data_IF_848878210736
#
_entry.id   IF_848878210736
#
_cell.length_a   1.000
_cell.length_b   1.000
_cell.length_c   1.000
_cell.angle_alpha   90.00
_cell.angle_beta   90.00
_cell.angle_gamma   90.00
#
_symmetry.space_group_name_H-M   'P 1'
#
loop_
_entity.id
_entity.type
_entity.pdbx_description
1 polymer ?
#
# COMPACT_ATOMS: atom_id res chain seq x y z
N UNK A 1 44.64 -86.38 3.83
CA UNK A 1 43.98 -86.24 2.27
C UNK A 1 42.80 -85.21 2.78
N UNK A 2 42.84 -83.85 2.00
CA UNK A 2 41.62 -82.97 1.92
C UNK A 2 40.10 -82.48 2.31
N UNK A 3 39.47 -82.30 2.50
CA UNK A 3 39.72 -80.33 2.17
C UNK A 3 38.74 -79.32 2.66
N UNK A 4 39.10 -78.35 2.35
CA UNK A 4 38.63 -77.00 2.60
C UNK A 4 36.53 -76.88 1.62
N UNK A 5 36.00 -76.40 2.76
CA UNK A 5 34.99 -75.82 2.15
C UNK A 5 34.82 -74.64 2.72
N UNK A 6 34.78 -73.33 2.48
CA UNK A 6 34.50 -72.04 2.55
C UNK A 6 33.00 -71.69 2.46
N UNK A 7 32.54 -70.87 3.17
CA UNK A 7 31.16 -70.24 3.12
C UNK A 7 31.03 -68.70 3.38
N UNK A 8 30.90 -68.21 2.20
CA UNK A 8 30.80 -66.82 1.92
C UNK A 8 29.44 -66.20 2.53
N UNK A 9 30.25 -64.91 3.32
CA UNK A 9 29.34 -64.24 3.95
C UNK A 9 28.73 -62.97 3.21
N UNK A 10 27.60 -62.74 2.78
CA UNK A 10 26.74 -62.17 2.30
C UNK A 10 26.72 -60.83 2.93
N UNK A 11 26.86 -59.69 2.72
CA UNK A 11 27.33 -58.52 3.48
C UNK A 11 26.16 -57.65 2.37
N UNK A 12 25.03 -57.34 2.94
CA UNK A 12 23.70 -56.69 2.27
C UNK A 12 24.37 -55.11 2.54
N UNK A 13 24.77 -54.51 1.51
CA UNK A 13 24.83 -52.66 1.42
C UNK A 13 23.53 -52.40 1.29
N UNK A 14 22.96 -51.70 1.95
CA UNK A 14 21.72 -50.79 1.78
C UNK A 14 22.11 -49.24 1.26
N UNK A 15 22.39 -49.18 -0.27
CA UNK A 15 22.36 -47.62 -0.57
C UNK A 15 21.71 -46.75 -0.11
N UNK A 16 22.39 -45.93 0.56
CA UNK A 16 21.78 -44.47 0.97
C UNK A 16 22.04 -43.59 -0.59
N UNK A 17 20.54 -43.67 -1.12
CA UNK A 17 20.17 -42.60 -2.09
C UNK A 17 20.54 -40.99 -1.62
N UNK A 18 21.26 -40.95 -1.87
CA UNK A 18 21.12 -38.95 -1.77
C UNK A 18 20.12 -38.24 -2.83
N UNK A 19 19.13 -38.22 -2.20
CA UNK A 19 18.47 -36.88 -3.52
C UNK A 19 18.94 -35.23 -3.02
N UNK A 20 19.54 -35.30 -4.38
CA UNK A 20 20.22 -33.90 -4.34
C UNK A 20 19.05 -33.28 -4.64
N UNK A 21 18.80 -32.06 -4.26
CA UNK A 21 17.57 -31.78 -4.42
C UNK A 21 17.88 -30.65 -5.33
N UNK A 22 18.03 -30.50 -6.74
CA UNK A 22 18.43 -29.72 -8.00
C UNK A 22 17.44 -28.25 -7.79
N UNK A 23 18.14 -27.06 -7.48
CA UNK A 23 17.86 -25.62 -7.38
C UNK A 23 17.02 -25.81 -9.02
N UNK A 24 15.84 -25.32 -8.53
CA UNK A 24 14.89 -25.04 -9.41
C UNK A 24 15.36 -23.85 -9.88
N UNK A 25 16.08 -24.27 -10.89
CA UNK A 25 17.07 -22.30 -12.40
C UNK A 25 15.63 -22.43 -12.88
N UNK A 26 14.97 -21.52 -13.02
CA UNK A 26 14.08 -20.69 -13.60
C UNK A 26 14.52 -21.16 -15.32
N UNK A 27 13.87 -21.59 -15.87
CA UNK A 27 14.13 -22.31 -17.38
C UNK A 27 14.25 -21.09 -18.30
N UNK A 28 15.05 -20.81 -19.27
CA UNK A 28 15.34 -19.82 -20.37
C UNK A 28 14.35 -19.63 -20.68
N UNK A 29 14.09 -18.41 -21.43
CA UNK A 29 12.72 -18.35 -22.39
C UNK A 29 12.73 -19.55 -23.72
N UNK A 30 11.13 -19.66 -23.59
CA UNK A 30 11.16 -20.53 -24.66
C UNK A 30 10.74 -19.69 -25.91
N UNK A 31 11.60 -19.60 -26.74
CA UNK A 31 10.71 -18.84 -28.10
C UNK A 31 8.54 -18.94 -28.24
N UNK A 32 8.75 -18.13 -28.76
CA UNK A 32 7.27 -18.24 -28.95
C UNK A 32 7.16 -18.89 -29.92
N UNK A 33 5.65 -20.14 -29.78
CA UNK A 33 5.28 -21.04 -30.23
C UNK A 33 4.43 -20.23 -31.42
N UNK A 34 4.48 -20.54 -32.57
CA UNK A 34 3.84 -19.72 -33.44
C UNK A 34 2.93 -20.61 -33.44
N UNK A 35 1.43 -19.90 -33.51
CA UNK A 35 0.27 -20.30 -33.30
C UNK A 35 -0.56 -20.14 -32.41
N UNK A 36 -0.05 -19.78 -30.93
CA UNK A 36 -0.57 -19.11 -30.30
C UNK A 36 -1.31 -17.95 -30.08
N UNK A 37 -2.84 -18.30 -29.95
CA UNK A 37 -3.73 -17.33 -30.09
C UNK A 37 -3.77 -16.34 -29.21
N UNK A 38 -2.84 -15.86 -28.26
CA UNK A 38 -2.85 -14.57 -27.31
C UNK A 38 -1.20 -13.84 -28.16
N UNK A 39 -1.55 -12.38 -27.25
CA UNK A 39 -0.90 -11.61 -28.57
C UNK A 39 1.14 -11.56 -27.64
N UNK A 40 2.10 -10.62 -28.14
CA UNK A 40 3.02 -11.21 -27.73
C UNK A 40 3.41 -10.87 -26.11
N UNK A 41 3.73 -11.58 -25.38
CA UNK A 41 4.23 -11.50 -24.16
C UNK A 41 3.41 -11.80 -23.19
N UNK A 42 2.33 -12.52 -24.13
CA UNK A 42 1.34 -13.41 -23.19
C UNK A 42 1.17 -14.33 -23.22
N UNK A 43 1.00 -15.24 -22.47
CA UNK A 43 1.34 -16.65 -22.13
C UNK A 43 -0.29 -17.37 -21.22
N UNK A 44 -0.58 -18.50 -21.09
CA UNK A 44 -1.49 -19.28 -20.10
C UNK A 44 -0.51 -20.12 -19.32
N UNK A 45 -0.47 -20.16 -18.13
CA UNK A 45 0.63 -21.05 -17.37
C UNK A 45 -0.70 -21.65 -16.23
N UNK A 46 -1.10 -22.75 -16.61
CA UNK A 46 -2.74 -24.23 -15.64
C UNK A 46 -3.41 -22.98 -15.85
N UNK A 47 -4.12 -22.27 -14.23
CA UNK A 47 -5.06 -21.58 -14.45
C UNK A 47 -4.75 -20.13 -14.58
N UNK A 48 -3.50 -19.38 -14.68
CA UNK A 48 -3.14 -18.57 -14.73
C UNK A 48 -3.34 -17.34 -16.18
N UNK A 49 -3.53 -16.41 -15.97
CA UNK A 49 -3.46 -15.41 -17.49
C UNK A 49 -2.08 -15.09 -17.26
N UNK A 50 -0.80 -14.97 -17.87
CA UNK A 50 0.36 -14.43 -17.55
C UNK A 50 1.14 -13.25 -18.76
N UNK A 51 1.47 -11.78 -18.15
CA UNK A 51 2.08 -11.28 -18.67
C UNK A 51 3.28 -11.09 -18.74
N UNK A 52 4.38 -11.12 -19.01
CA UNK A 52 5.38 -11.09 -19.40
C UNK A 52 6.38 -9.27 -19.80
N UNK A 53 6.03 -8.58 -19.06
CA UNK A 53 6.76 -6.70 -19.26
C UNK A 53 8.15 -7.02 -20.10
N UNK A 54 8.22 -6.08 -21.23
CA UNK A 54 9.49 -6.01 -21.82
C UNK A 54 10.76 -5.15 -21.19
N UNK A 55 10.38 -4.34 -20.11
CA UNK A 55 11.03 -3.34 -19.33
C UNK A 55 10.36 -3.76 -17.98
N UNK A 56 11.21 -3.96 -16.86
CA UNK A 56 10.41 -3.39 -15.47
C UNK A 56 9.64 -2.55 -14.86
N UNK A 57 8.31 -3.07 -14.61
CA UNK A 57 7.17 -2.09 -14.27
C UNK A 57 7.23 -1.28 -13.03
N UNK A 58 7.97 -0.33 -12.67
CA UNK A 58 7.64 0.34 -11.16
C UNK A 58 6.57 0.01 -10.42
N UNK A 59 6.56 -0.30 -9.13
CA UNK A 59 5.19 -0.28 -8.13
C UNK A 59 4.65 1.34 -8.22
N UNK A 60 3.81 1.74 -8.43
CA UNK A 60 3.18 3.15 -8.47
C UNK A 60 2.23 3.04 -8.45
N UNK A 61 1.10 4.65 -8.48
CA UNK A 61 -0.10 4.75 -8.12
C UNK A 61 -1.45 4.54 -8.76
N UNK A 62 -0.40 4.15 -10.51
CA UNK A 62 -1.72 2.84 -11.27
C UNK A 62 -1.15 1.11 -11.08
N UNK A 63 -3.11 0.69 -10.76
CA UNK A 63 -2.81 -0.90 -10.41
C UNK A 63 -2.51 -0.90 -11.84
N UNK A 64 -1.82 -2.16 -12.36
CA UNK A 64 -1.57 -3.01 -13.66
C UNK A 64 -2.95 -3.77 -13.54
N UNK A 65 -3.83 -3.82 -15.04
CA UNK A 65 -4.83 -4.48 -14.49
C UNK A 65 -4.82 -4.81 -15.95
N UNK A 66 -5.19 -6.26 -15.91
CA UNK A 66 -5.57 -6.63 -17.66
C UNK A 66 -7.26 -6.80 -18.22
N UNK A 67 -6.95 -6.60 -19.53
CA UNK A 67 -8.04 -6.31 -20.31
C UNK A 67 -8.43 -7.22 -21.67
N UNK A 68 -10.08 -7.27 -21.86
CA UNK A 68 -9.85 -8.10 -23.11
C UNK A 68 -10.62 -6.78 -23.79
N UNK A 69 -10.27 -6.54 -24.84
CA UNK A 69 -11.04 -5.19 -25.11
C UNK A 69 -11.47 -4.04 -24.10
N UNK A 70 -12.71 -3.75 -24.01
CA UNK A 70 -13.08 -2.90 -23.36
C UNK A 70 -13.86 -3.35 -21.57
N UNK A 71 -13.33 -4.80 -21.87
CA UNK A 71 -13.80 -5.37 -20.45
C UNK A 71 -12.42 -5.47 -19.17
N UNK A 72 -12.47 -5.63 -18.11
CA UNK A 72 -11.71 -5.72 -17.27
C UNK A 72 -11.87 -7.02 -16.93
N UNK A 73 -10.46 -7.72 -17.00
CA UNK A 73 -10.73 -9.59 -16.29
C UNK A 73 -9.87 -9.14 -15.24
N UNK A 74 -9.53 -7.97 -14.85
CA UNK A 74 -8.95 -8.19 -13.18
C UNK A 74 -7.30 -7.35 -13.03
N UNK A 75 -7.02 -7.67 -11.77
CA UNK A 75 -5.72 -7.17 -11.56
C UNK A 75 -4.83 -8.23 -11.14
N UNK A 76 -3.72 -8.31 -11.82
CA UNK A 76 -2.71 -9.30 -11.61
C UNK A 76 -1.54 -9.17 -10.47
N UNK A 77 -1.06 -9.97 -9.88
CA UNK A 77 -0.10 -10.45 -8.83
C UNK A 77 0.90 -9.89 -9.91
N UNK A 78 1.98 -8.98 -9.26
CA UNK A 78 3.03 -8.86 -9.83
C UNK A 78 4.25 -10.05 -8.95
N UNK A 79 4.95 -10.41 -10.18
CA UNK A 79 5.81 -11.25 -8.99
C UNK A 79 7.22 -10.44 -8.70
N UNK A 80 8.18 -10.97 -8.17
CA UNK A 80 9.43 -10.19 -7.18
C UNK A 80 10.37 -9.79 -8.69
N UNK A 81 10.48 -10.08 -9.76
CA UNK A 81 11.59 -9.46 -10.90
C UNK A 81 10.83 -8.00 -11.48
N UNK A 82 9.18 -7.87 -11.10
CA UNK A 82 8.71 -6.71 -11.67
C UNK A 82 8.26 -6.66 -13.00
N UNK A 83 8.38 -7.89 -13.37
CA UNK A 83 8.39 -7.92 -15.36
C UNK A 83 7.22 -9.07 -15.71
N UNK A 84 6.84 -10.01 -14.61
CA UNK A 84 5.93 -10.90 -14.59
C UNK A 84 4.75 -10.32 -13.97
N UNK A 85 3.34 -10.74 -13.98
CA UNK A 85 2.06 -10.35 -13.81
C UNK A 85 1.21 -11.42 -14.02
N UNK A 86 0.45 -11.77 -12.96
CA UNK A 86 -0.10 -12.84 -13.00
C UNK A 86 -1.72 -12.92 -12.04
N UNK A 87 -2.61 -13.09 -13.21
CA UNK A 87 -3.94 -13.02 -12.90
C UNK A 87 -4.53 -14.48 -12.79
N UNK A 88 -5.73 -14.81 -11.93
CA UNK A 88 -5.64 -16.26 -11.58
C UNK A 88 -7.05 -16.03 -12.46
N UNK A 89 -7.66 -17.02 -13.04
CA UNK A 89 -8.38 -17.12 -14.28
C UNK A 89 -10.10 -17.99 -13.79
N UNK A 90 -9.70 -18.35 -12.47
CA UNK A 90 -11.05 -19.46 -12.57
C UNK A 90 -12.32 -19.05 -12.59
N UNK A 91 -12.62 -17.63 -12.80
CA UNK A 91 -13.75 -17.14 -12.89
C UNK A 91 -14.04 -16.47 -14.04
N UNK A 92 -13.32 -16.40 -15.52
CA UNK A 92 -13.89 -15.85 -16.77
C UNK A 92 -13.84 -16.92 -18.02
N UNK A 93 -15.44 -16.97 -17.83
CA UNK A 93 -16.02 -17.56 -19.63
C UNK A 93 -15.24 -16.84 -20.63
N UNK A 94 -14.66 -17.75 -21.26
CA UNK A 94 -14.31 -17.72 -22.72
C UNK A 94 -13.73 -15.94 -23.11
N UNK A 95 -13.21 -15.32 -22.29
CA UNK A 95 -13.29 -14.14 -22.87
C UNK A 95 -12.87 -14.29 -24.66
N UNK A 96 -12.77 -13.14 -25.35
CA UNK A 96 -11.68 -12.76 -26.33
C UNK A 96 -10.22 -12.55 -26.17
N UNK A 97 -9.39 -13.88 -25.83
CA UNK A 97 -8.17 -13.93 -25.42
C UNK A 97 -7.27 -13.02 -26.59
N UNK A 98 -7.82 -13.04 -27.54
CA UNK A 98 -7.09 -12.26 -28.64
C UNK A 98 -6.63 -10.91 -28.52
N UNK A 99 -7.89 -10.34 -27.81
CA UNK A 99 -7.55 -8.69 -27.95
C UNK A 99 -7.53 -8.71 -26.21
N UNK A 100 -5.89 -9.13 -25.78
CA UNK A 100 -5.83 -8.84 -23.89
C UNK A 100 -4.55 -7.47 -24.12
N UNK A 101 -4.77 -6.78 -23.28
CA UNK A 101 -3.99 -5.63 -22.84
C UNK A 101 -3.84 -5.23 -21.37
N UNK A 102 -2.71 -4.99 -21.42
CA UNK A 102 -2.07 -4.38 -20.15
C UNK A 102 -1.63 -3.20 -19.96
N UNK A 103 -3.14 -2.87 -18.70
CA UNK A 103 -3.32 -1.31 -18.77
C UNK A 103 -2.71 -1.13 -17.16
N UNK A 104 -2.26 0.39 -17.01
CA UNK A 104 -1.70 1.15 -15.67
C UNK A 104 -2.41 2.76 -16.22
N UNK A 105 -3.39 3.08 -15.08
CA UNK A 105 -3.50 4.20 -15.33
C UNK A 105 -4.48 4.94 -16.54
N UNK A 106 -5.16 4.16 -17.96
CA UNK A 106 -5.19 4.17 -18.43
C UNK A 106 -4.48 4.25 -19.63
N UNK A 107 -2.94 4.23 -19.51
CA UNK A 107 -2.05 3.76 -20.74
C UNK A 107 -1.98 2.08 -20.62
N UNK A 108 -1.58 1.40 -22.29
CA UNK A 108 -1.41 0.23 -22.24
C UNK A 108 0.19 0.35 -22.77
N UNK A 109 0.86 -0.80 -21.70
CA UNK A 109 1.79 -1.05 -21.19
C UNK A 109 2.76 -2.28 -21.95
N UNK A 110 1.66 -3.26 -22.70
CA UNK A 110 2.04 -4.23 -23.71
C UNK A 110 2.01 -3.80 -25.42
N UNK A 111 1.90 -2.53 -25.34
CA UNK A 111 2.24 -2.22 -26.67
C UNK A 111 3.08 -1.14 -27.28
N UNK A 112 3.77 -0.83 -28.13
CA UNK A 112 5.18 0.00 -28.28
C UNK A 112 4.49 1.79 -27.85
N UNK A 113 5.63 2.32 -27.69
CA UNK A 113 5.22 3.65 -26.59
C UNK A 113 4.59 4.36 -28.03
N UNK A 114 3.51 4.86 -28.24
CA UNK A 114 2.81 6.00 -29.23
C UNK A 114 1.86 5.99 -29.36
N UNK A 115 0.64 4.50 -28.94
CA UNK A 115 -0.18 4.26 -29.54
C UNK A 115 -1.38 5.75 -29.01
N UNK A 116 -1.94 5.43 -30.49
CA UNK A 116 -3.24 6.75 -30.34
C UNK A 116 -4.20 6.57 -29.00
N UNK A 117 -4.02 7.52 -28.37
CA UNK A 117 -5.20 8.09 -27.28
C UNK A 117 -6.24 8.35 -27.46
N UNK A 118 -7.86 7.82 -27.01
CA UNK A 118 -8.83 8.12 -27.25
C UNK A 118 -9.18 8.64 -26.31
N UNK A 119 -8.61 10.31 -26.73
CA UNK A 119 -9.38 12.02 -25.91
C UNK A 119 -10.31 11.33 -25.98
N UNK A 120 -11.46 11.49 -25.30
CA UNK A 120 -12.58 12.60 -25.33
C UNK A 120 -11.93 14.08 -25.11
N UNK A 121 -12.17 14.47 -25.96
CA UNK A 121 -11.72 16.25 -26.09
C UNK A 121 -12.64 17.30 -25.65
N UNK A 122 -13.61 17.00 -25.06
CA UNK A 122 -14.88 17.99 -24.44
C UNK A 122 -14.56 18.23 -23.10
N UNK A 123 -13.74 19.75 -22.78
CA UNK A 123 -13.77 19.95 -21.51
C UNK A 123 -14.41 20.21 -21.01
N UNK A 124 -14.61 19.60 -19.21
CA UNK A 124 -16.02 20.32 -18.94
C UNK A 124 -15.88 21.97 -18.36
N UNK A 125 -17.26 22.58 -18.44
CA UNK A 125 -16.17 23.85 -17.86
C UNK A 125 -15.85 24.21 -16.22
N UNK A 126 -14.83 25.04 -16.52
CA UNK A 126 -13.83 24.95 -15.24
C UNK A 126 -15.07 25.78 -14.22
N UNK A 127 -15.46 25.20 -13.12
CA UNK A 127 -16.25 25.94 -12.80
C UNK A 127 -15.81 27.63 -11.74
N UNK A 128 -16.07 28.42 -11.31
CA UNK A 128 -15.46 30.10 -11.38
C UNK A 128 -14.93 29.80 -10.14
N UNK A 129 -13.67 30.40 -10.50
CA UNK A 129 -12.30 30.57 -9.00
C UNK A 129 -13.02 30.86 -8.26
N UNK A 130 -12.90 30.69 -7.00
CA UNK A 130 -13.61 31.53 -5.63
C UNK A 130 -12.29 32.43 -5.27
N UNK A 131 -12.76 33.20 -4.76
CA UNK A 131 -12.05 34.24 -4.11
C UNK A 131 -10.93 34.07 -3.61
N UNK A 132 -9.38 34.80 -3.92
CA UNK A 132 -8.50 34.47 -2.66
C UNK A 132 -8.66 34.58 -1.55
N UNK A 133 -8.15 33.50 -1.06
CA UNK A 133 -8.11 33.49 0.42
C UNK A 133 -6.74 34.86 1.06
N UNK A 134 -7.54 35.62 1.64
CA UNK A 134 -6.69 36.32 2.35
C UNK A 134 -5.57 36.37 3.22
N UNK A 135 -5.57 34.44 3.68
CA UNK A 135 -4.16 34.00 4.31
C UNK A 135 -3.70 32.98 3.08
N UNK A 136 -2.44 33.03 2.69
CA UNK A 136 -1.71 33.01 2.30
C UNK A 136 -1.48 31.15 2.94
N UNK A 137 -2.12 30.30 2.72
CA UNK A 137 -1.43 28.97 3.30
C UNK A 137 -0.09 28.60 3.41
N UNK A 138 0.76 28.77 2.24
CA UNK A 138 2.02 28.38 2.41
C UNK A 138 3.09 28.90 3.34
N UNK A 139 2.65 30.30 3.75
CA UNK A 139 3.45 31.08 4.48
C UNK A 139 3.74 30.25 6.46
N UNK A 140 4.96 30.05 6.71
CA UNK A 140 5.63 29.34 7.90
C UNK A 140 4.69 30.30 8.88
N UNK A 141 4.42 29.88 10.17
CA UNK A 141 3.58 30.23 11.42
C UNK A 141 4.84 30.41 12.36
N UNK A 142 4.28 31.20 13.52
CA UNK A 142 5.03 31.71 14.55
C UNK A 142 6.27 30.60 14.93
N UNK A 143 5.48 29.03 15.11
CA UNK A 143 6.55 28.34 15.77
C UNK A 143 7.61 27.88 15.41
N UNK A 144 8.66 27.74 16.34
CA UNK A 144 9.70 26.41 15.65
C UNK A 144 9.02 25.51 16.26
N UNK A 145 9.63 24.09 15.25
CA UNK A 145 9.07 22.66 15.12
C UNK A 145 10.24 22.02 16.31
N UNK A 146 9.64 20.70 16.73
CA UNK A 146 10.37 19.45 16.79
C UNK A 146 9.77 18.67 16.31
N UNK A 147 10.75 17.97 16.06
CA UNK A 147 10.57 16.38 15.15
C UNK A 147 10.81 14.98 16.05
N UNK A 148 10.34 14.37 16.28
CA UNK A 148 10.68 12.64 16.17
C UNK A 148 9.64 11.51 15.67
N UNK A 149 10.27 10.06 15.83
CA UNK A 149 9.58 9.19 15.66
C UNK A 149 8.91 7.94 16.73
N UNK A 150 7.96 7.42 16.68
CA UNK A 150 7.86 6.38 17.29
C UNK A 150 7.38 4.89 16.50
N UNK A 151 7.28 3.87 17.27
CA UNK A 151 7.14 2.76 16.43
C UNK A 151 6.58 1.98 18.11
N UNK A 152 5.26 1.37 17.46
CA UNK A 152 4.41 0.46 18.39
C UNK A 152 4.60 -1.07 17.92
N UNK A 153 3.84 -2.11 18.69
CA UNK A 153 3.54 -3.32 18.36
C UNK A 153 3.16 -3.22 16.69
N UNK A 154 3.10 -3.92 16.07
CA UNK A 154 2.54 -3.64 14.70
C UNK A 154 1.24 -4.60 15.00
N UNK A 155 -0.18 -4.63 13.82
CA UNK A 155 -1.07 -4.86 14.33
C UNK A 155 -1.48 -5.72 13.12
N UNK A 156 -2.56 -6.75 13.48
CA UNK A 156 -3.01 -7.50 12.28
C UNK A 156 -4.26 -6.73 11.96
N UNK A 157 -4.83 -6.52 10.64
CA UNK A 157 -6.10 -6.65 9.67
C UNK A 157 -6.57 -7.56 8.96
N UNK A 158 -7.80 -7.32 8.81
CA UNK A 158 -8.49 -8.39 8.30
C UNK A 158 -8.09 -8.47 7.18
N UNK A 159 -8.44 -9.85 6.72
CA UNK A 159 -7.76 -9.91 5.05
C UNK A 159 -6.11 -9.77 4.14
N UNK A 160 -5.73 -9.32 5.73
CA UNK A 160 -3.88 -9.51 5.75
C UNK A 160 -3.10 -10.51 6.33
N UNK A 161 -2.70 -11.24 5.48
CA UNK A 161 -1.24 -12.17 5.92
C UNK A 161 -0.83 -12.12 6.58
N UNK A 162 -0.03 -11.06 6.68
CA UNK A 162 1.39 -10.96 7.50
C UNK A 162 0.73 -9.21 8.39
N UNK A 163 1.36 -8.92 9.70
CA UNK A 163 0.88 -7.57 10.47
C UNK A 163 1.74 -6.64 9.88
N UNK A 164 0.97 -5.46 9.78
CA UNK A 164 1.54 -4.28 9.47
C UNK A 164 2.09 -3.50 10.07
N UNK A 165 2.82 -2.50 10.15
CA UNK A 165 3.46 -1.62 11.02
C UNK A 165 2.50 -0.96 11.91
N UNK A 166 3.04 -0.46 13.05
CA UNK A 166 2.29 1.07 13.76
C UNK A 166 3.71 2.24 13.55
N UNK A 167 4.04 2.95 12.89
CA UNK A 167 4.74 3.16 12.83
C UNK A 167 4.56 4.99 12.26
N UNK A 168 5.53 6.16 12.87
CA UNK A 168 5.10 7.62 12.11
C UNK A 168 5.95 7.83 12.81
N UNK A 169 5.75 9.96 12.29
CA UNK A 169 6.98 11.03 12.47
C UNK A 169 5.95 11.60 12.75
N UNK A 170 6.03 12.70 14.18
CA UNK A 170 5.95 13.61 14.39
C UNK A 170 6.91 15.07 14.42
N UNK A 171 5.91 16.09 13.89
CA UNK A 171 6.11 17.29 13.90
C UNK A 171 5.30 18.00 14.90
N UNK A 172 5.80 18.52 15.61
CA UNK A 172 4.62 19.44 16.41
C UNK A 172 5.59 21.12 17.00
N UNK A 173 4.45 22.10 16.74
CA UNK A 173 4.82 23.38 17.76
C UNK A 173 6.06 23.05 18.88
N UNK A 174 6.77 24.07 18.77
CA UNK A 174 7.65 23.68 20.07
C UNK A 174 7.14 24.80 21.10
N UNK A 175 6.76 24.60 22.55
CA UNK A 175 6.54 25.81 23.62
C UNK A 175 5.42 26.38 23.04
N UNK A 176 4.14 25.70 22.12
CA UNK A 176 3.00 26.27 22.30
C UNK A 176 2.22 25.91 23.21
N UNK A 177 1.34 26.49 24.04
CA UNK A 177 0.36 26.14 24.94
C UNK A 177 -0.36 25.65 24.46
N UNK A 178 -1.37 25.18 25.76
CA UNK A 178 -2.64 24.45 24.96
C UNK A 178 -2.64 23.89 24.35
N UNK A 179 -4.03 22.81 24.12
CA UNK A 179 -4.13 21.52 23.00
C UNK A 179 -4.21 22.08 21.75
N UNK A 180 -3.28 21.43 20.84
CA UNK A 180 -3.61 21.84 19.50
C UNK A 180 -4.03 21.02 18.15
N UNK A 181 -4.47 21.29 17.54
CA UNK A 181 -5.70 20.22 16.44
C UNK A 181 -4.11 19.29 15.96
N UNK A 182 -4.81 18.58 15.45
CA UNK A 182 -3.97 17.08 15.07
C UNK A 182 -3.67 17.24 13.97
N UNK A 183 -3.28 16.97 12.66
CA UNK A 183 -2.81 16.83 11.21
C UNK A 183 -2.36 15.15 11.09
N UNK A 184 -3.16 14.31 10.54
CA UNK A 184 -2.68 12.84 10.55
C UNK A 184 -2.66 12.86 8.87
N UNK A 185 -1.33 12.48 8.49
CA UNK A 185 -0.74 12.19 7.17
C UNK A 185 -1.10 10.65 6.83
N UNK A 186 -1.07 10.52 5.91
CA UNK A 186 -1.44 8.47 4.82
C UNK A 186 -0.63 8.46 3.92
N UNK A 187 0.17 8.18 3.72
CA UNK A 187 0.75 7.57 1.99
C UNK A 187 0.13 7.02 1.26
N UNK A 188 0.31 7.35 0.02
CA UNK A 188 -0.11 6.44 -0.93
C UNK A 188 0.37 4.79 -1.02
N UNK A 189 0.55 4.40 -2.39
CA UNK A 189 1.18 2.95 -2.72
C UNK A 189 2.19 3.40 -3.65
N UNK A 190 3.30 3.02 -2.91
CA UNK A 190 4.46 2.60 -3.49
C UNK A 190 5.49 1.34 -3.39
N UNK A 191 6.66 1.15 -3.47
CA UNK A 191 7.27 0.46 -3.36
C UNK A 191 7.69 0.13 -1.48
N UNK A 192 7.97 -1.10 -0.92
CA UNK A 192 8.06 -1.36 0.67
C UNK A 192 9.26 -1.26 0.88
N UNK A 193 10.22 -1.99 0.51
CA UNK A 193 11.18 -2.66 0.94
C UNK A 193 12.36 -1.98 -0.27
N UNK A 194 13.77 -1.38 -0.02
CA UNK A 194 14.41 -1.48 -0.46
C UNK A 194 16.34 -1.85 -0.24
N UNK A 195 17.22 -1.96 -0.90
CA UNK A 195 18.82 -2.43 -0.41
C UNK A 195 19.24 -1.88 -1.44
N UNK A 196 20.32 -0.90 -1.02
CA UNK A 196 21.07 -0.30 -2.18
C UNK A 196 19.98 0.41 -3.40
N UNK A 197 19.76 1.09 -4.26
CA UNK A 197 19.42 1.71 -5.27
C UNK A 197 17.87 0.52 -5.71
N UNK A 198 17.92 -0.56 -4.99
CA UNK A 198 17.10 -1.69 -5.66
C UNK A 198 15.76 -1.14 -4.28
N UNK A 199 14.38 -1.53 -5.34
CA UNK A 199 13.48 -1.53 -4.25
C UNK A 199 12.39 -2.80 -4.51
N UNK A 200 11.75 -3.04 -3.54
CA UNK A 200 10.56 -4.20 -3.69
C UNK A 200 9.32 -3.39 -3.10
N UNK A 201 8.27 -4.46 -3.62
CA UNK A 201 6.42 -4.26 -2.62
C UNK A 201 6.95 -5.36 -2.27
N UNK A 202 7.61 -6.81 -1.68
CA UNK A 202 7.16 -7.24 -0.60
C UNK A 202 6.56 -6.95 0.56
N UNK A 203 6.07 -7.60 1.62
CA UNK A 203 6.17 -7.84 2.83
C UNK A 203 5.76 -8.78 3.66
N UNK A 204 6.48 -9.32 4.82
CA UNK A 204 7.50 -8.40 5.79
C UNK A 204 8.82 -7.97 4.59
N UNK A 205 9.80 -7.05 5.06
CA UNK A 205 11.29 -6.91 3.86
C UNK A 205 11.46 -8.29 4.51
N UNK A 206 12.31 -8.56 3.12
CA UNK A 206 13.31 -10.02 3.26
C UNK A 206 14.40 -9.69 4.15
N UNK A 207 15.07 -10.41 4.22
CA UNK A 207 16.35 -10.25 5.17
C UNK A 207 17.32 -10.39 4.28
N UNK A 208 18.20 -8.93 5.18
CA UNK A 208 19.10 -8.08 4.71
C UNK A 208 18.56 -6.54 3.70
N UNK A 209 17.21 -6.60 3.72
CA UNK A 209 16.30 -5.39 3.03
C UNK A 209 15.62 -4.73 3.95
N UNK A 210 15.79 -3.55 4.29
CA UNK A 210 15.02 -2.08 5.08
C UNK A 210 13.49 -1.85 4.48
N UNK A 211 12.39 -1.55 4.95
CA UNK A 211 11.67 -0.91 4.63
C UNK A 211 11.72 0.63 4.59
N UNK A 212 11.39 1.09 3.00
CA UNK A 212 10.93 2.39 3.10
C UNK A 212 11.16 3.70 3.90
N UNK A 213 11.12 4.15 4.49
CA UNK A 213 10.18 5.14 5.65
C UNK A 213 9.47 6.26 4.68
N UNK A 214 8.24 5.79 4.20
CA UNK A 214 8.02 6.15 3.72
C UNK A 214 6.57 7.47 4.05
N UNK A 215 6.37 6.97 5.66
CA UNK A 215 5.83 8.27 6.51
C UNK A 215 6.56 9.26 6.51
N UNK A 216 8.05 9.53 6.46
CA UNK A 216 8.82 10.78 6.15
C UNK A 216 8.58 11.70 5.03
N UNK A 217 7.23 11.20 4.09
CA UNK A 217 7.62 11.75 2.48
C UNK A 217 6.61 13.43 2.95
N UNK A 218 6.29 13.62 4.06
CA UNK A 218 5.17 14.74 4.04
C UNK A 218 5.95 15.97 4.75
N UNK A 219 7.19 15.65 5.65
CA UNK A 219 8.23 16.21 6.49
C UNK A 219 7.95 17.81 6.19
N UNK A 220 8.06 18.32 4.73
CA UNK A 220 7.70 19.46 4.63
C UNK A 220 6.30 20.16 5.32
N UNK A 221 5.50 19.20 4.52
CA UNK A 221 4.65 19.77 4.70
C UNK A 221 3.70 19.95 6.69
N UNK A 222 4.05 19.06 7.02
CA UNK A 222 4.36 18.52 8.27
C UNK A 222 4.64 19.55 9.34
N UNK A 223 6.45 20.12 8.92
CA UNK A 223 6.77 21.51 9.31
C UNK A 223 6.27 22.43 9.00
N UNK A 224 5.38 23.34 7.74
CA UNK A 224 4.79 24.09 7.80
C UNK A 224 3.49 23.77 8.66
N UNK A 225 2.42 23.15 8.96
CA UNK A 225 1.32 23.12 9.54
C UNK A 225 1.97 23.32 11.11
N UNK A 226 3.13 22.39 11.24
CA UNK A 226 3.39 22.66 12.83
C UNK A 226 4.07 24.02 12.83
N UNK A 227 4.58 25.06 12.66
CA UNK A 227 4.97 25.77 12.34
C UNK A 227 3.60 26.67 12.87
N UNK A 228 2.62 26.56 12.52
CA UNK A 228 1.53 27.46 12.48
C UNK A 228 0.38 26.61 13.45
N UNK A 229 1.10 25.95 14.20
CA UNK A 229 0.71 25.61 15.40
C UNK A 229 -0.52 24.28 15.13
N UNK A 230 -0.41 23.31 14.03
CA UNK A 230 -0.74 21.62 14.08
C UNK A 230 0.18 20.79 14.76
N UNK A 231 -0.40 19.73 15.60
CA UNK A 231 0.23 19.21 16.08
C UNK A 231 0.09 17.66 15.02
N UNK A 232 1.11 17.94 14.18
CA UNK A 232 1.60 16.75 13.15
C UNK A 232 2.03 15.41 12.99
N UNK A 233 1.30 14.25 12.62
CA UNK A 233 1.90 12.52 12.27
C UNK A 233 1.31 12.45 10.89
N UNK A 234 2.46 11.58 10.35
CA UNK A 234 2.82 11.11 9.37
C UNK A 234 2.63 9.30 9.29
N UNK A 235 2.40 8.17 9.44
CA UNK A 235 2.21 7.37 9.73
C UNK A 235 2.42 6.40 8.63
N UNK A 236 2.95 5.23 8.81
CA UNK A 236 3.38 4.27 7.35
C UNK A 236 2.14 3.33 7.15
N UNK A 237 2.77 2.69 5.93
CA UNK A 237 1.61 1.76 5.72
C UNK A 237 2.06 0.82 4.27
N UNK A 238 3.00 0.58 4.52
CA UNK A 238 4.14 -0.15 3.74
C UNK A 238 3.34 -1.89 3.94
N UNK A 239 2.98 -1.76 5.07
CA UNK A 239 2.51 -3.46 5.27
C UNK A 239 1.29 -3.68 4.70
N UNK A 240 0.67 -2.54 4.65
CA UNK A 240 -0.71 -2.52 3.45
C UNK A 240 -0.18 -2.26 2.20
N UNK A 241 0.41 -1.71 1.42
CA UNK A 241 1.22 -1.65 0.19
C UNK A 241 1.47 -2.99 -0.19
N UNK A 242 2.20 -3.96 0.83
CA UNK A 242 2.95 -4.67 -0.11
C UNK A 242 1.95 -6.21 0.20
N UNK A 243 0.51 -5.81 0.67
CA UNK A 243 -0.31 -6.82 0.42
C UNK A 243 -1.77 -6.64 -0.10
N UNK A 244 -1.66 -5.40 -0.29
CA UNK A 244 -2.61 -4.57 -0.94
C UNK A 244 -3.40 -5.53 -2.27
N UNK A 245 -2.76 -6.21 -3.37
CA UNK A 245 -3.65 -6.82 -4.00
C UNK A 245 -4.47 -8.11 -3.96
N UNK A 246 -4.26 -8.10 -2.65
CA UNK A 246 -5.42 -9.42 -1.78
C UNK A 246 -6.59 -8.99 -1.53
N UNK A 247 -6.51 -7.47 -1.77
CA UNK A 247 -7.84 -6.70 -1.02
C UNK A 247 -8.40 -6.37 -2.57
N UNK A 248 -10.11 -6.22 -2.56
CA UNK A 248 -10.75 -5.60 -3.50
C UNK A 248 -10.72 -4.46 -3.97
N UNK A 249 -11.04 -3.36 -2.69
CA UNK A 249 -10.86 -2.40 -2.60
C UNK A 249 -9.07 -1.50 -2.40
N UNK A 250 -8.54 -2.64 -2.78
CA UNK A 250 -7.35 -1.89 -3.19
C UNK A 250 -6.49 -1.65 -1.66
N UNK A 251 -6.98 -2.49 -0.47
CA UNK A 251 -6.05 -1.41 1.11
C UNK A 251 -6.98 -0.02 1.43
N UNK A 252 -7.94 0.16 0.72
CA UNK A 252 -8.80 1.09 1.80
C UNK A 252 -9.55 0.67 2.87
N UNK A 253 -10.17 0.16 3.42
CA UNK A 253 -10.53 -0.57 4.61
C UNK A 253 -9.45 -1.09 5.48
N UNK A 254 -8.68 -1.30 5.34
CA UNK A 254 -6.98 -1.67 6.02
C UNK A 254 -6.21 -0.42 6.08
N UNK A 255 -6.89 0.62 5.41
CA UNK A 255 -6.08 2.40 5.55
C UNK A 255 -6.52 2.73 6.92
N UNK A 256 -8.22 2.80 6.72
CA UNK A 256 -8.80 3.06 7.56
C UNK A 256 -8.89 2.72 8.62
N UNK A 257 -8.46 1.31 8.68
CA UNK A 257 -8.75 0.93 10.40
C UNK A 257 -6.78 1.05 11.28
N UNK A 258 -6.01 1.18 10.21
CA UNK A 258 -5.01 1.86 10.53
C UNK A 258 -4.78 3.01 11.23
N UNK A 259 -5.36 3.99 9.76
CA UNK A 259 -5.94 5.28 10.71
C UNK A 259 -6.38 5.62 12.13
N UNK A 260 -7.78 4.59 12.11
CA UNK A 260 -8.69 4.86 13.52
C UNK A 260 -7.46 4.16 14.44
N UNK A 261 -6.61 3.38 14.28
CA UNK A 261 -5.95 2.50 15.56
C UNK A 261 -4.86 3.56 15.88
N UNK A 262 -4.27 4.46 15.05
CA UNK A 262 -3.33 5.29 15.71
C UNK A 262 -4.15 6.97 16.14
N UNK A 263 -5.03 6.79 15.44
CA UNK A 263 -6.21 7.67 16.23
C UNK A 263 -6.91 7.25 17.74
N UNK A 264 -6.71 6.36 17.94
CA UNK A 264 -7.29 5.94 19.39
C UNK A 264 -5.68 6.06 20.16
N UNK A 265 -4.42 5.50 19.66
CA UNK A 265 -3.47 6.05 20.76
C UNK A 265 -3.59 7.36 21.03
N UNK A 266 -3.47 8.36 19.50
CA UNK A 266 -3.22 9.92 19.79
C UNK A 266 -4.11 10.38 21.22
N UNK A 267 -5.64 9.91 20.68
CA UNK A 267 -6.29 10.32 21.62
C UNK A 267 -6.19 9.68 23.55
N UNK A 268 -5.86 8.28 23.55
CA UNK A 268 -4.94 7.96 24.90
C UNK A 268 -4.13 9.07 25.27
N UNK A 269 -3.17 9.45 24.23
CA UNK A 269 -1.68 10.19 24.78
C UNK A 269 -1.96 11.09 24.89
N UNK A 270 -3.24 12.18 24.64
CA UNK A 270 -4.28 13.25 24.80
C UNK A 270 -4.43 13.94 26.07
N UNK A 271 -5.00 12.15 27.01
CA UNK A 271 -5.20 12.28 28.03
C UNK A 271 -4.71 11.66 29.20
N UNK A 272 -5.23 10.63 29.92
CA UNK A 272 -4.46 10.07 30.89
C UNK A 272 -3.09 9.33 30.29
N UNK A 273 -3.08 8.29 29.19
CA UNK A 273 -1.96 7.53 29.11
C UNK A 273 -1.05 8.49 28.34
N UNK A 274 -0.84 9.88 28.85
CA UNK A 274 0.27 10.45 28.31
C UNK A 274 1.88 9.92 28.84
N UNK A 275 1.37 9.59 30.25
CA UNK A 275 2.96 9.51 30.46
C UNK A 275 3.39 8.40 29.91
N UNK A 276 2.94 7.72 29.58
CA UNK A 276 3.37 6.07 28.49
C UNK A 276 3.53 6.47 27.45
N UNK A 277 3.19 7.68 26.82
CA UNK A 277 3.46 8.04 25.48
C UNK A 277 5.00 7.83 24.34
N UNK A 278 5.21 8.07 23.60
CA UNK A 278 6.38 8.15 23.32
C UNK A 278 6.81 9.26 23.29
N UNK A 279 8.26 9.42 23.59
CA UNK A 279 9.02 10.34 23.35
C UNK A 279 8.42 11.62 22.94
N UNK A 280 8.29 11.48 21.63
CA UNK A 280 8.13 12.44 20.82
C UNK A 280 6.69 13.08 20.69
N UNK A 281 5.75 12.43 21.49
CA UNK A 281 4.32 12.95 21.99
C UNK A 281 4.23 13.12 23.17
N UNK A 282 5.02 13.01 24.10
CA UNK A 282 5.14 13.56 25.24
C UNK A 282 6.04 15.11 25.19
N UNK A 283 6.68 15.56 23.98
CA UNK A 283 7.28 16.67 24.09
C UNK A 283 6.88 17.73 23.21
N UNK A 284 5.93 16.94 22.24
CA UNK A 284 4.98 17.66 21.37
C UNK A 284 3.67 18.06 22.08
N UNK A 285 3.14 19.44 22.04
CA UNK A 285 2.08 20.22 22.77
C UNK A 285 1.12 19.20 23.29
N UNK A 286 -0.63 18.76 23.94
CA UNK A 286 -1.24 17.97 23.54
C UNK A 286 -1.87 18.43 22.53
N UNK A 287 -2.33 16.92 21.88
CA UNK A 287 -3.26 17.09 20.58
C UNK A 287 -4.96 17.25 20.86
N UNK A 288 -5.62 17.97 20.14
CA UNK A 288 -7.20 17.91 20.28
C UNK A 288 -7.54 17.18 19.56
N UNK A 289 -7.82 15.83 20.14
CA UNK A 289 -8.87 15.20 19.22
C UNK A 289 -10.07 15.22 18.68
N UNK A 290 -10.89 16.77 19.26
CA UNK A 290 -12.15 17.12 18.73
C UNK A 290 -11.62 17.70 17.36
N UNK A 291 -10.37 18.26 17.08
CA UNK A 291 -9.87 19.42 15.98
C UNK A 291 -8.93 18.13 15.33
N UNK A 292 -9.40 17.07 14.56
CA UNK A 292 -8.55 16.20 13.44
C UNK A 292 -8.65 16.20 11.82
N UNK A 293 -7.89 16.88 11.88
CA UNK A 293 -7.11 16.70 9.91
C UNK A 293 -6.90 15.59 9.75
N UNK A 294 -7.11 14.99 8.52
CA UNK A 294 -6.98 13.94 8.05
C UNK A 294 -6.08 14.11 6.41
N UNK A 295 -5.07 14.06 5.92
CA UNK A 295 -4.44 14.04 5.04
C UNK A 295 -3.77 13.04 4.22
N UNK A 296 -4.39 12.95 2.97
CA UNK A 296 -3.49 11.61 1.96
C UNK A 296 -3.63 11.90 0.54
N UNK A 297 -2.36 10.71 -0.01
CA UNK A 297 -2.06 11.00 -1.34
C UNK A 297 -2.39 9.44 -2.15
N UNK A 298 -3.18 9.39 -3.08
CA UNK A 298 -3.63 8.30 -3.69
C UNK A 298 -4.24 7.28 -3.28
N UNK A 299 -3.65 5.90 -2.93
CA UNK A 299 -4.71 5.19 -1.94
C UNK A 299 -4.59 5.60 -0.60
N UNK A 300 -3.96 6.47 -0.42
CA UNK A 300 -3.65 7.07 1.50
C UNK A 300 -4.72 8.08 1.35
N UNK A 301 -4.91 8.84 0.39
CA UNK A 301 -6.63 9.60 0.56
C UNK A 301 -7.70 8.64 0.66
N UNK A 302 -7.83 7.81 -0.52
CA UNK A 302 -8.72 7.32 -0.01
C UNK A 302 -8.99 6.34 1.08
N UNK A 303 -7.78 5.97 1.55
CA UNK A 303 -7.91 5.59 3.04
C UNK A 303 -8.27 6.42 4.30
N UNK A 304 -7.65 7.96 4.00
CA UNK A 304 -8.27 8.51 4.87
C UNK A 304 -9.71 9.64 4.75
N UNK A 305 -9.87 9.31 3.36
CA UNK A 305 -11.74 9.34 3.35
C UNK A 305 -12.71 8.19 4.05
N UNK A 306 -12.48 7.12 3.74
CA UNK A 306 -12.69 5.98 4.46
C UNK A 306 -12.66 5.73 6.14
N UNK A 307 -11.56 6.44 6.51
CA UNK A 307 -11.92 6.50 7.63
C UNK A 307 -12.35 7.37 8.69
N UNK A 308 -12.43 8.37 7.51
CA UNK A 308 -13.53 9.48 8.23
C UNK A 308 -15.27 8.79 7.99
N UNK A 309 -15.57 8.00 7.17
CA UNK A 309 -16.51 7.54 6.78
C UNK A 309 -16.70 6.57 8.33
N UNK A 310 -15.40 5.75 8.36
CA UNK A 310 -16.06 4.59 9.28
C UNK A 310 -15.86 5.05 11.04
N UNK A 311 -15.39 6.09 11.30
CA UNK A 311 -15.18 6.68 12.10
C UNK A 311 -16.88 7.37 12.49
N UNK A 312 -17.31 7.24 11.56
CA UNK A 312 -19.40 7.98 12.27
C UNK A 312 -20.09 6.83 11.55
N UNK A 313 -19.73 5.61 10.92
CA UNK A 313 -21.00 4.61 10.68
C UNK A 313 -19.65 3.52 10.49
N UNK A 314 -19.44 2.42 11.39
CA UNK A 314 -18.39 1.51 10.94
C UNK A 314 -18.92 0.50 10.63
N UNK A 315 -17.64 -0.18 9.46
CA UNK A 315 -17.98 -1.31 8.96
C UNK A 315 -18.45 -2.75 9.25
N UNK A 316 -18.50 -3.93 8.48
CA UNK A 316 -18.90 -4.90 9.13
C UNK A 316 -17.65 -6.00 10.02
N UNK A 317 -17.73 -6.24 11.06
CA UNK A 317 -17.27 -6.51 12.11
C UNK A 317 -16.24 -6.80 11.62
N UNK A 318 -16.10 -7.99 10.97
CA UNK A 318 -15.50 -8.97 9.77
C UNK A 318 -14.34 -7.98 9.02
N UNK A 319 -14.75 -7.29 8.70
CA UNK A 319 -13.95 -6.10 7.98
C UNK A 319 -13.10 -4.98 8.47
N UNK A 320 -13.43 -4.45 9.80
CA UNK A 320 -12.77 -3.82 10.87
C UNK A 320 -11.98 -4.43 11.63
N UNK A 321 -10.64 -4.04 11.38
CA UNK A 321 -9.16 -3.62 12.20
C UNK A 321 -9.35 -3.16 13.57
N UNK A 322 -10.24 -2.03 13.28
CA UNK A 322 -10.55 -1.10 14.31
C UNK A 322 -11.95 -1.47 15.37
N UNK A 323 -11.39 -1.65 16.07
CA UNK A 323 -13.09 -2.10 17.37
C UNK A 323 -13.44 -1.29 18.82
N UNK A 324 -12.50 -0.16 18.91
CA UNK A 324 -12.81 0.24 19.83
C UNK A 324 -13.52 2.04 19.54
N UNK A 325 -13.64 2.83 20.82
CA UNK A 325 -14.40 3.69 20.61
C UNK A 325 -14.11 4.56 20.16
N UNK A 326 -14.73 5.40 19.22
CA UNK A 326 -14.28 6.61 18.17
C UNK A 326 -14.21 8.02 19.65
N UNK A 327 -13.26 8.43 19.51
CA UNK A 327 -12.68 9.58 20.71
C UNK A 327 -11.73 10.65 19.99
N UNK A 328 -12.78 10.77 18.53
CA UNK A 328 -12.01 11.90 18.01
C UNK A 328 -12.82 12.54 17.12
N UNK A 329 -12.64 13.77 16.41
CA UNK A 329 -13.58 14.48 15.83
C UNK A 329 -12.87 14.55 14.46
N UNK A 330 -13.25 14.13 13.13
CA UNK A 330 -12.67 14.54 11.77
C UNK A 330 -13.27 15.67 11.44
N UNK A 331 -12.62 16.88 11.65
CA UNK A 331 -13.03 18.06 10.98
C UNK A 331 -12.83 18.46 9.45
N UNK A 332 -12.42 18.18 8.78
CA UNK A 332 -11.73 17.99 7.65
C UNK A 332 -10.65 16.96 6.80
N UNK A 333 -11.03 16.36 5.79
CA UNK A 333 -9.90 15.51 4.99
C UNK A 333 -9.10 16.77 3.79
N UNK A 334 -8.11 16.52 3.88
CA UNK A 334 -7.17 17.00 2.45
C UNK A 334 -6.97 15.90 1.38
N UNK A 335 -7.68 15.47 0.26
CA UNK A 335 -7.51 14.26 -0.26
C UNK A 335 -6.41 14.43 -1.61
N UNK A 336 -5.49 14.73 -2.05
CA UNK A 336 -4.36 14.56 -3.06
C UNK A 336 -4.45 13.49 -4.23
N UNK A 337 -5.60 13.72 -5.37
CA UNK A 337 -5.26 12.33 -6.10
C UNK A 337 -5.77 11.22 -5.23
N UNK A 338 -6.70 11.32 -4.23
CA UNK A 338 -6.99 9.86 -4.21
C UNK A 338 -8.05 8.89 -4.92
N UNK A 339 -7.87 7.72 -4.97
CA UNK A 339 -8.53 6.44 -5.75
C UNK A 339 -9.99 6.27 -5.16
N UNK A 340 -10.44 5.53 -5.83
CA UNK A 340 -11.96 5.14 -5.74
C UNK A 340 -12.36 3.80 -5.65
N UNK A 341 -11.61 2.75 -5.39
CA UNK A 341 -11.29 1.64 -5.62
C UNK A 341 -12.52 1.22 -4.69
N UNK A 342 -12.83 1.38 -3.45
CA UNK A 342 -13.93 1.01 -2.60
C UNK A 342 -15.11 1.66 -2.78
N UNK A 343 -15.61 2.69 -3.66
CA UNK A 343 -16.79 3.79 -3.99
C UNK A 343 -17.12 4.26 -3.05
N UNK A 344 -16.36 5.27 -2.10
CA UNK A 344 -16.50 5.58 -1.12
C UNK A 344 -17.21 6.77 -1.30
N UNK A 345 -18.82 7.11 -1.97
CA UNK A 345 -19.40 8.44 -1.41
C UNK A 345 -19.64 9.10 -0.54
N UNK A 346 -18.04 10.16 0.07
CA UNK A 346 -18.65 11.04 1.18
C UNK A 346 -19.17 12.16 0.69
N UNK A 347 -20.74 11.88 0.84
CA UNK A 347 -21.37 13.20 0.55
C UNK A 347 -21.39 14.26 0.83
N UNK A 348 -20.78 14.40 2.01
CA UNK A 348 -20.31 15.65 2.95
C UNK A 348 -19.65 16.09 3.66
N UNK A 349 -18.38 16.81 4.18
CA UNK A 349 -18.07 17.20 4.90
C UNK A 349 -18.48 17.12 6.67
N UNK A 350 -17.96 16.12 7.14
CA UNK A 350 -17.91 15.57 8.57
C UNK A 350 -18.07 16.71 9.46
N UNK A 351 -19.90 16.90 10.39
CA UNK A 351 -19.62 18.08 10.50
C UNK A 351 -19.02 18.28 12.25
#
# INVERSE_FOLDING_TARGET
MRAMRVLVAALVAAGSMVVVGGSAQAEPPRPPTEGSPLPPGWQIDGADLVWQASKRVPMGDAAVEFYAGDRLLGRPRAARDGRTFRLDLTALDQANLSTLEARAGGRRLDAPAGAPRSRSTTPAPLPAQAPLAAVDPGKPGPYKTVMGEYTLPGVRLPGFPAPVEMVGVVVAPKGASGKRPLALFLHGRHSTCYKGEESSGDWPCPRGWRSIPSHRGYLTAQRLLASQGYVTVSISANGINGQDYAAADGGAQARSSLVRQHLARWATWAGAGRAGAPGAVRTAPRADLSRVLLVGHSRGGEGVNRAAMDSLSPPPAAQDGYRGPVRWRIRGTVLIGPTIFGHNPAPTCPR
#
